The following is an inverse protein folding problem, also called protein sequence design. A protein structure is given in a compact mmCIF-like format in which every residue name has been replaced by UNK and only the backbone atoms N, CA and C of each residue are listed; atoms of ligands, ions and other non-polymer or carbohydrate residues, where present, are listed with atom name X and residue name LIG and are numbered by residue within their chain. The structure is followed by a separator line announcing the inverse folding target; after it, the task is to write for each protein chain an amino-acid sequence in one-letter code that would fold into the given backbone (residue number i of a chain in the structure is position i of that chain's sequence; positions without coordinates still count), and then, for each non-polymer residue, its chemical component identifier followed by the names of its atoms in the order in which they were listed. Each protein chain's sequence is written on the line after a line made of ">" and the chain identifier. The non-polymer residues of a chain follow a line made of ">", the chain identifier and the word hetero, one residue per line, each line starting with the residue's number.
data_IF_974820199180
#
_entry.id   IF_974820199180
#
_cell.length_a   1.000
_cell.length_b   1.000
_cell.length_c   1.000
_cell.angle_alpha   90.00
_cell.angle_beta   90.00
_cell.angle_gamma   90.00
#
_symmetry.space_group_name_H-M   'P 1'
#
loop_
_entity.id
_entity.type
_entity.pdbx_description
1 polymer ?
#
# COMPACT_ATOMS: atom_id res chain seq x y z
N UNK A 1 20.06 8.07 -0.13
CA UNK A 1 21.16 9.22 -0.85
C UNK A 1 20.35 10.37 -1.21
N UNK A 2 20.63 11.31 -0.70
CA UNK A 2 19.91 12.74 -1.53
C UNK A 2 20.93 13.50 -1.68
N UNK A 3 21.24 13.34 -3.62
CA UNK A 3 21.85 14.63 -3.91
C UNK A 3 21.64 15.96 -3.88
N UNK A 4 21.89 16.99 -3.72
CA UNK A 4 21.53 18.63 -4.24
C UNK A 4 21.73 18.50 -5.37
N UNK A 5 20.23 19.28 -6.07
CA UNK A 5 20.10 19.65 -7.39
C UNK A 5 20.92 20.48 -7.64
N UNK A 6 21.33 21.21 -9.14
CA UNK A 6 21.36 22.73 -8.78
C UNK A 6 20.89 23.64 -9.02
N UNK A 7 19.43 23.27 -8.32
CA UNK A 7 18.47 24.78 -8.16
C UNK A 7 18.26 24.22 -6.38
N UNK A 8 18.85 23.38 -5.65
CA UNK A 8 18.34 23.23 -4.54
C UNK A 8 17.10 22.35 -3.72
N UNK A 9 16.60 21.57 -5.01
CA UNK A 9 15.78 20.65 -4.93
C UNK A 9 16.18 19.71 -5.08
N UNK A 10 15.67 18.47 -3.81
CA UNK A 10 16.41 17.34 -3.81
C UNK A 10 15.76 16.33 -4.88
N UNK A 11 16.42 16.11 -5.92
CA UNK A 11 15.98 15.60 -6.99
C UNK A 11 16.62 13.84 -6.00
N UNK A 12 15.31 13.25 -6.14
CA UNK A 12 15.05 11.47 -6.29
C UNK A 12 16.57 11.06 -7.00
N UNK A 13 17.48 10.18 -6.28
CA UNK A 13 18.12 9.19 -6.98
C UNK A 13 17.16 8.16 -7.26
N UNK A 14 16.34 8.20 -8.65
CA UNK A 14 15.87 7.50 -9.01
C UNK A 14 16.89 5.34 -9.10
N UNK A 15 17.65 5.42 -8.48
CA UNK A 15 18.63 3.96 -9.03
C UNK A 15 17.59 2.35 -9.09
N UNK A 16 16.39 2.71 -9.60
CA UNK A 16 15.56 1.63 -9.46
C UNK A 16 15.65 1.24 -10.94
N UNK A 17 16.69 1.38 -11.81
CA UNK A 17 17.04 0.07 -13.10
C UNK A 17 17.01 -0.87 -13.14
N UNK A 18 17.55 -1.28 -12.14
CA UNK A 18 18.26 -3.38 -12.13
C UNK A 18 18.71 -3.38 -10.49
N UNK A 19 17.68 -3.20 -9.27
CA UNK A 19 17.76 -3.81 -8.23
C UNK A 19 17.57 -5.17 -8.26
N UNK A 20 18.47 -6.23 -7.85
CA UNK A 20 18.22 -7.99 -7.37
C UNK A 20 16.95 -7.65 -6.91
N UNK A 21 16.16 -8.89 -6.86
CA UNK A 21 14.95 -9.12 -6.38
C UNK A 21 15.03 -9.36 -4.78
N UNK A 22 16.60 -9.53 -4.10
CA UNK A 22 16.92 -9.71 -2.66
C UNK A 22 16.90 -8.28 -2.28
N UNK A 23 17.43 -7.74 -2.81
CA UNK A 23 17.99 -6.15 -2.40
C UNK A 23 16.09 -5.28 -2.55
N UNK A 24 15.64 -5.80 -3.51
CA UNK A 24 13.65 -5.24 -3.69
C UNK A 24 13.28 -5.68 -2.07
N UNK A 25 13.43 -7.18 -1.89
CA UNK A 25 12.75 -7.36 -0.67
C UNK A 25 13.21 -7.00 0.95
N UNK A 26 14.21 -6.34 0.61
CA UNK A 26 14.97 -5.66 1.54
C UNK A 26 14.65 -3.92 1.96
N UNK A 27 14.08 -3.34 1.10
CA UNK A 27 13.88 -2.26 0.59
C UNK A 27 12.01 -1.49 0.66
N UNK A 28 11.46 -2.94 -0.16
CA UNK A 28 9.70 -2.39 -0.25
C UNK A 28 9.33 -2.49 1.17
N UNK A 29 8.20 -1.22 0.45
CA UNK A 29 7.67 -0.79 1.85
C UNK A 29 7.81 0.31 2.98
N UNK A 30 8.98 0.59 2.52
CA UNK A 30 9.74 1.34 3.42
C UNK A 30 10.22 2.97 2.64
N UNK A 31 9.72 3.60 3.19
CA UNK A 31 9.61 5.36 3.15
C UNK A 31 10.55 6.02 4.95
N UNK A 32 11.77 5.40 4.76
CA UNK A 32 12.38 6.10 6.12
C UNK A 32 12.53 8.12 6.24
N UNK A 33 13.19 8.26 4.64
CA UNK A 33 13.32 9.90 4.68
C UNK A 33 11.63 10.26 4.62
N UNK A 34 10.50 9.84 4.95
CA UNK A 34 9.05 10.24 4.82
C UNK A 34 9.03 10.18 6.69
N UNK A 35 9.20 9.48 7.01
CA UNK A 35 9.34 9.16 8.73
C UNK A 35 10.72 9.14 9.49
N UNK A 36 11.31 10.66 9.39
CA UNK A 36 12.50 10.75 10.62
C UNK A 36 13.91 9.94 10.31
N UNK A 37 13.43 9.51 8.83
CA UNK A 37 15.16 8.61 8.25
C UNK A 37 14.64 7.27 9.37
N UNK A 38 13.74 6.82 10.24
CA UNK A 38 13.47 5.38 10.62
C UNK A 38 12.90 4.55 9.69
N UNK A 39 13.24 3.22 9.71
CA UNK A 39 13.47 2.62 8.72
C UNK A 39 12.54 1.67 8.75
N UNK A 40 11.65 1.50 9.67
CA UNK A 40 10.71 0.77 10.03
C UNK A 40 9.53 1.77 9.53
N UNK A 41 8.16 1.67 8.87
CA UNK A 41 6.93 2.09 8.85
C UNK A 41 6.68 2.09 10.43
N UNK A 42 5.82 3.48 10.86
CA UNK A 42 5.30 3.67 11.86
C UNK A 42 3.66 2.83 12.28
N UNK A 43 3.69 2.30 13.02
CA UNK A 43 2.41 1.66 13.82
C UNK A 43 1.62 2.77 13.66
N UNK A 44 0.32 2.57 13.03
CA UNK A 44 -0.73 3.67 13.20
C UNK A 44 -1.75 2.46 13.63
N UNK A 45 -2.50 2.70 14.75
CA UNK A 45 -3.45 2.41 15.33
C UNK A 45 -4.41 3.45 15.74
N UNK A 46 -5.71 3.38 14.56
CA UNK A 46 -7.21 4.40 14.93
C UNK A 46 -8.10 3.97 13.94
N UNK A 47 -9.03 4.60 14.42
CA UNK A 47 -10.23 4.65 13.45
C UNK A 47 -10.56 5.63 12.92
N UNK A 48 -11.16 6.60 14.08
CA UNK A 48 -11.21 8.02 12.91
C UNK A 48 -10.35 9.21 12.78
N UNK A 49 -10.38 9.85 12.09
CA UNK A 49 -9.56 10.77 11.49
C UNK A 49 -10.00 12.07 11.55
N UNK A 50 -9.84 13.14 11.72
CA UNK A 50 -10.02 14.62 11.65
C UNK A 50 -9.70 15.55 11.00
N UNK A 51 -10.08 16.31 9.65
CA UNK A 51 -10.26 17.29 8.46
C UNK A 51 -10.08 18.56 9.47
N UNK A 52 -9.21 18.97 8.71
CA UNK A 52 -9.45 20.70 9.25
C UNK A 52 -10.50 21.54 8.52
N UNK A 53 -10.80 21.24 7.17
CA UNK A 53 -12.57 21.31 6.99
C UNK A 53 -13.13 19.89 5.80
N UNK A 54 -14.56 20.94 5.74
CA UNK A 54 -15.37 19.80 5.01
C UNK A 54 -14.70 19.54 3.38
N UNK A 55 -13.69 20.32 2.79
CA UNK A 55 -13.12 20.08 1.36
C UNK A 55 -11.71 19.27 1.55
N UNK A 56 -11.03 19.20 2.85
CA UNK A 56 -10.36 18.14 3.03
C UNK A 56 -11.09 16.66 3.20
N UNK A 57 -11.76 16.73 3.88
CA UNK A 57 -12.75 15.53 4.25
C UNK A 57 -13.01 15.35 2.33
N UNK A 58 -13.70 15.71 1.87
CA UNK A 58 -14.60 15.40 0.43
C UNK A 58 -13.28 14.96 -0.74
N UNK A 59 -12.10 15.52 -0.19
CA UNK A 59 -10.63 14.96 -0.92
C UNK A 59 -10.61 13.55 -0.53
N UNK A 60 -10.52 13.45 0.88
CA UNK A 60 -10.38 12.40 1.45
C UNK A 60 -11.20 10.84 0.97
N UNK A 61 -12.43 11.48 0.94
CA UNK A 61 -13.80 10.32 0.72
C UNK A 61 -13.29 9.96 -0.54
N UNK A 62 -13.12 10.59 -1.74
CA UNK A 62 -12.52 10.23 -3.31
C UNK A 62 -11.62 9.59 -2.99
N UNK A 63 -10.27 9.89 -2.40
CA UNK A 63 -9.16 9.08 -2.28
C UNK A 63 -9.03 8.31 -1.17
N UNK A 64 -10.25 7.86 -0.77
CA UNK A 64 -10.06 6.83 0.46
C UNK A 64 -9.74 5.57 0.62
N UNK A 65 -9.04 4.87 -0.65
CA UNK A 65 -8.31 3.81 -1.05
C UNK A 65 -6.66 3.84 -1.08
N UNK A 66 -6.39 5.16 -1.29
CA UNK A 66 -4.94 5.85 -1.45
C UNK A 66 -4.63 6.77 -0.81
N UNK A 67 -5.51 7.40 0.75
CA UNK A 67 -4.91 7.93 1.61
C UNK A 67 -5.70 7.59 2.95
N UNK A 68 -4.89 8.04 4.19
CA UNK A 68 -5.78 7.23 5.19
C UNK A 68 -7.30 8.67 5.56
N UNK A 69 -7.82 7.83 5.45
CA UNK A 69 -9.38 8.61 5.67
C UNK A 69 -9.81 7.96 6.64
N UNK A 70 -10.45 7.30 7.10
CA UNK A 70 -10.83 6.29 8.37
C UNK A 70 -9.84 4.60 8.52
N UNK A 71 -9.49 4.48 9.72
CA UNK A 71 -8.76 3.61 10.02
C UNK A 71 -8.60 2.32 9.62
N UNK A 72 -10.24 1.92 9.36
CA UNK A 72 -10.70 0.45 8.87
C UNK A 72 -10.50 0.48 7.15
N UNK A 73 -10.76 1.45 6.53
CA UNK A 73 -9.89 1.30 5.32
C UNK A 73 -8.61 1.41 4.83
N UNK A 74 -7.68 2.01 5.59
CA UNK A 74 -6.33 2.00 6.00
C UNK A 74 -5.63 2.66 6.61
N UNK A 75 -4.86 2.20 7.06
CA UNK A 75 -3.27 3.43 7.66
C UNK A 75 -2.31 3.29 6.98
N UNK A 76 -1.34 4.24 7.04
CA UNK A 76 0.21 4.41 6.71
C UNK A 76 1.17 2.91 6.74
N UNK A 77 0.68 2.51 8.37
CA UNK A 77 1.08 1.01 8.57
C UNK A 77 0.38 -0.28 7.58
N UNK A 78 -0.80 -0.41 6.88
CA UNK A 78 -1.63 -0.90 6.47
C UNK A 78 -1.07 -0.82 4.76
N UNK A 79 -0.93 0.08 4.55
CA UNK A 79 -0.80 0.84 3.52
C UNK A 79 0.67 0.60 2.64
N UNK A 80 1.70 0.29 3.71
CA UNK A 80 3.31 0.08 3.45
C UNK A 80 3.21 -1.67 3.54
N UNK A 81 2.42 -2.31 4.22
CA UNK A 81 2.24 -3.78 3.78
C UNK A 81 1.73 -4.25 2.20
N UNK A 82 0.92 -3.69 2.10
CA UNK A 82 -0.04 -3.69 0.79
C UNK A 82 1.14 -3.68 -0.56
N UNK A 83 1.41 -2.20 -0.34
CA UNK A 83 2.55 -1.62 -1.44
C UNK A 83 3.27 -2.92 -1.86
N UNK A 84 4.31 -3.07 -0.60
CA UNK A 84 5.22 -4.16 -0.38
C UNK A 84 4.63 -5.57 -1.15
N UNK A 85 3.18 -6.09 -0.65
CA UNK A 85 2.93 -7.48 -1.63
C UNK A 85 2.71 -7.40 -2.68
N UNK A 86 2.35 -6.05 -2.86
CA UNK A 86 1.89 -5.81 -4.79
C UNK A 86 3.17 -5.53 -5.03
N UNK A 87 4.32 -4.98 -4.53
CA UNK A 87 5.75 -4.83 -5.72
C UNK A 87 6.22 -6.13 -5.56
N UNK A 88 6.22 -6.95 -4.39
CA UNK A 88 6.86 -8.42 -4.40
C UNK A 88 6.24 -9.50 -5.45
N UNK A 89 4.90 -9.55 -5.53
CA UNK A 89 4.46 -9.94 -6.41
C UNK A 89 4.17 -9.49 -7.87
N UNK A 90 4.60 -8.17 -8.14
CA UNK A 90 4.63 -7.87 -9.64
C UNK A 90 3.00 -7.14 -9.92
N UNK A 91 2.35 -7.42 -8.60
CA UNK A 91 1.08 -7.56 -8.96
C UNK A 91 0.30 -5.64 -9.14
N UNK A 92 -0.94 -5.53 -9.23
CA UNK A 92 -1.62 -4.28 -9.45
C UNK A 92 -1.33 -3.42 -8.06
N UNK A 93 -2.25 -4.18 -7.09
CA UNK A 93 -2.60 -3.67 -5.85
C UNK A 93 -2.84 -5.26 -4.84
N UNK A 94 -2.63 -5.03 -3.93
CA UNK A 94 -3.23 -5.73 -2.91
C UNK A 94 -3.41 -5.27 -2.03
N UNK A 95 -4.47 -6.35 -1.17
CA UNK A 95 -5.44 -5.69 -0.21
C UNK A 95 -5.28 -6.94 1.16
N UNK A 96 -5.03 -6.28 1.89
CA UNK A 96 -4.63 -7.24 3.30
C UNK A 96 -6.67 -7.48 4.20
N UNK A 97 -6.82 -8.99 4.22
CA UNK A 97 -8.11 -9.36 5.02
C UNK A 97 -7.80 -9.48 5.96
N UNK A 98 -8.70 -10.01 6.80
CA UNK A 98 -9.24 -10.64 8.17
C UNK A 98 -8.49 -12.00 7.99
N UNK A 99 -8.19 -13.03 7.25
CA UNK A 99 -8.31 -14.19 7.35
C UNK A 99 -7.86 -14.55 5.93
N UNK A 100 -7.31 -16.06 5.95
CA UNK A 100 -6.80 -16.61 4.48
C UNK A 100 -8.33 -16.76 3.74
N UNK A 101 -9.02 -17.39 4.93
CA UNK A 101 -10.78 -18.03 4.17
C UNK A 101 -11.69 -16.31 3.59
N UNK A 102 -10.97 -15.26 4.27
CA UNK A 102 -11.69 -13.96 3.63
C UNK A 102 -11.10 -12.96 2.77
N UNK A 103 -9.58 -13.76 2.06
CA UNK A 103 -9.41 -13.54 1.17
C UNK A 103 -9.67 -14.44 -0.26
N UNK A 104 -9.88 -15.84 -0.03
CA UNK A 104 -10.36 -16.72 -1.40
C UNK A 104 -11.57 -16.33 -1.49
N UNK A 105 -12.45 -16.19 -0.67
CA UNK A 105 -14.14 -15.70 -0.40
C UNK A 105 -14.02 -14.47 -1.31
N UNK A 106 -13.34 -13.25 -0.81
CA UNK A 106 -13.50 -11.93 -1.80
C UNK A 106 -12.82 -11.93 -3.00
N UNK A 107 -11.82 -12.66 -3.09
CA UNK A 107 -11.45 -12.96 -4.91
C UNK A 107 -12.45 -13.51 -5.80
N UNK A 108 -12.70 -14.65 -5.25
CA UNK A 108 -13.87 -15.50 -6.11
C UNK A 108 -15.11 -14.67 -5.81
N UNK A 109 -15.91 -13.97 -5.00
CA UNK A 109 -16.79 -13.25 -5.25
C UNK A 109 -16.77 -11.79 -6.02
N UNK A 110 -15.29 -11.65 -6.17
CA UNK A 110 -15.23 -10.21 -7.02
C UNK A 110 -14.91 -10.50 -8.14
N UNK A 111 -15.43 -11.75 -8.55
CA UNK A 111 -15.44 -11.99 -10.44
C UNK A 111 -16.53 -13.16 -10.49
N UNK A 112 -16.89 -14.00 -9.60
CA UNK A 112 -17.73 -14.73 -10.42
C UNK A 112 -19.24 -14.50 -9.61
N UNK A 113 -19.94 -14.43 -10.40
CA UNK A 113 -21.46 -14.42 -10.40
C UNK A 113 -22.23 -15.67 -10.36
N UNK A 114 -23.44 -15.85 -9.82
CA UNK A 114 -24.55 -16.98 -10.16
C UNK A 114 -24.67 -17.55 -11.66
N UNK A 115 -24.10 -18.80 -11.46
CA UNK A 115 -24.18 -20.06 -12.49
C UNK A 115 -22.77 -19.78 -13.06
N UNK A 116 -21.44 -19.19 -12.60
CA UNK A 116 -20.64 -18.93 -13.49
C UNK A 116 -19.70 -20.16 -13.21
N UNK A 117 -18.26 -20.19 -13.88
CA UNK A 117 -18.06 -21.51 -13.63
C UNK A 117 -16.12 -21.18 -12.75
N UNK A 118 -15.57 -21.80 -12.24
CA UNK A 118 -14.53 -21.42 -11.78
C UNK A 118 -13.51 -23.61 -11.78
N UNK A 119 -12.41 -23.38 -12.69
CA UNK A 119 -11.29 -24.12 -12.18
C UNK A 119 -10.70 -24.11 -11.40
N UNK A 120 -10.45 -25.03 -10.55
CA UNK A 120 -9.43 -25.18 -9.75
C UNK A 120 -8.55 -26.24 -9.77
N UNK A 121 -7.43 -26.41 -9.06
CA UNK A 121 -6.95 -27.59 -9.02
C UNK A 121 -7.22 -28.56 -7.95
N UNK A 122 -7.14 -30.01 -8.47
CA UNK A 122 -7.37 -30.86 -7.29
C UNK A 122 -5.99 -31.51 -6.60
N UNK A 123 -5.44 -30.54 -5.70
CA UNK A 123 -4.35 -31.06 -4.50
C UNK A 123 -4.01 -30.45 -3.09
#
# INVERSE_FOLDING_TARGET
>A
MMVPGLNGEPKRIVLVKKVKKDTKLSLVGRKPFENFGIVNPPIYRTSTVLFKNIKELGKAIVNRFNQTYYGRYGTPTTFALEEAIAEIENGYRAIATSSGMSSISISLLSFLSKDDHCLISDC
#
